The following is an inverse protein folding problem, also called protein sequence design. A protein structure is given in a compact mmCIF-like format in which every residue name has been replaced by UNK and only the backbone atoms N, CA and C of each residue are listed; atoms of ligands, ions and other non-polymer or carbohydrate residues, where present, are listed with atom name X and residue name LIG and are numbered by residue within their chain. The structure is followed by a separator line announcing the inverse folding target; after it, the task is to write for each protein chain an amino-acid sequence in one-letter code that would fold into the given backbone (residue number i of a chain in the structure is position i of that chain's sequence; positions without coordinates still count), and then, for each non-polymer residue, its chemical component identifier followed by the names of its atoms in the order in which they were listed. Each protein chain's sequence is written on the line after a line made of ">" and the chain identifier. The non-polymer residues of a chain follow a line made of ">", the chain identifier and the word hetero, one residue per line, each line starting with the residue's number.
data_IF_888941707458
#
_entry.id   IF_888941707458
#
_cell.length_a   1.000
_cell.length_b   1.000
_cell.length_c   1.000
_cell.angle_alpha   90.00
_cell.angle_beta   90.00
_cell.angle_gamma   90.00
#
_symmetry.space_group_name_H-M   'P 1'
#
loop_
_entity.id
_entity.type
_entity.pdbx_description
1 polymer ?
#
# COMPACT_ATOMS: atom_id res chain seq x y z
N UNK A 1 -7.91 58.82 -30.05
CA UNK A 1 -7.35 57.65 -30.78
C UNK A 1 -6.39 57.06 -29.62
N UNK A 2 -5.75 56.13 -29.57
CA UNK A 2 -5.17 55.15 -28.91
C UNK A 2 -5.92 54.37 -27.51
N UNK A 3 -6.61 53.12 -27.43
CA UNK A 3 -6.71 51.97 -26.86
C UNK A 3 -5.56 51.87 -26.18
N UNK A 4 -5.09 51.37 -24.98
CA UNK A 4 -4.25 50.08 -24.63
C UNK A 4 -4.79 49.54 -23.41
N UNK A 5 -4.89 48.14 -23.64
CA UNK A 5 -5.43 47.29 -23.14
C UNK A 5 -4.77 46.48 -22.09
N UNK A 6 -6.07 46.53 -21.08
CA UNK A 6 -5.29 45.48 -19.93
C UNK A 6 -5.13 44.16 -20.17
N UNK A 7 -4.14 43.98 -18.81
CA UNK A 7 -3.88 42.16 -19.13
C UNK A 7 -3.33 42.21 -17.57
N UNK A 8 -4.86 41.55 -17.04
CA UNK A 8 -4.94 41.25 -15.20
C UNK A 8 -4.31 39.38 -15.25
N UNK A 9 -3.15 39.02 -14.93
CA UNK A 9 -2.41 38.13 -15.31
C UNK A 9 -3.24 37.24 -14.28
N UNK A 10 -4.00 36.21 -14.53
CA UNK A 10 -4.19 35.42 -13.96
C UNK A 10 -3.29 34.09 -13.20
N UNK A 11 -3.46 34.01 -11.97
CA UNK A 11 -2.90 33.01 -11.35
C UNK A 11 -2.90 32.25 -11.10
N UNK A 12 -1.84 31.17 -11.70
CA UNK A 12 -2.46 29.62 -11.65
C UNK A 12 -2.88 28.78 -10.60
N UNK A 13 -3.97 28.28 -10.71
CA UNK A 13 -4.26 26.98 -10.18
C UNK A 13 -3.35 25.89 -9.56
N UNK A 14 -2.41 25.93 -8.26
CA UNK A 14 -2.13 25.11 -8.36
C UNK A 14 -3.14 23.73 -7.63
N UNK A 15 -3.42 22.86 -8.59
CA UNK A 15 -3.73 21.45 -8.58
C UNK A 15 -3.73 20.70 -7.28
N UNK A 16 -3.73 20.91 -6.42
CA UNK A 16 -3.94 20.04 -5.14
C UNK A 16 -4.68 18.54 -5.61
N UNK A 17 -3.68 17.58 -5.78
CA UNK A 17 -3.99 16.42 -6.18
C UNK A 17 -4.24 16.18 -4.53
N UNK A 18 -6.03 15.70 -4.53
CA UNK A 18 -6.62 15.18 -3.44
C UNK A 18 -6.76 13.44 -3.70
N UNK A 19 -5.81 13.30 -2.87
CA UNK A 19 -5.20 11.90 -2.50
C UNK A 19 -6.83 11.20 -2.13
N UNK A 20 -7.97 10.80 -2.54
CA UNK A 20 -9.23 9.88 -2.16
C UNK A 20 -8.60 9.43 -1.07
N UNK A 21 -8.69 9.55 0.01
CA UNK A 21 -8.69 8.58 0.97
C UNK A 21 -9.78 7.35 1.29
N UNK A 22 -9.26 6.30 0.11
CA UNK A 22 -10.24 5.00 0.21
C UNK A 22 -11.02 4.33 1.40
N UNK A 23 -12.15 4.25 1.54
CA UNK A 23 -12.70 3.52 2.48
C UNK A 23 -12.27 2.38 3.41
N UNK A 24 -12.20 2.64 4.65
CA UNK A 24 -11.50 1.41 5.18
C UNK A 24 -12.17 0.22 5.13
N UNK A 25 -12.56 -0.44 3.82
CA UNK A 25 -12.61 -1.54 3.74
C UNK A 25 -11.37 -2.22 3.65
N UNK A 26 -11.02 -3.82 4.09
CA UNK A 26 -10.21 -4.36 3.75
C UNK A 26 -9.88 -4.34 2.52
N UNK A 27 -8.25 -4.24 2.14
CA UNK A 27 -8.08 -3.81 1.15
C UNK A 27 -8.21 -5.57 0.51
N UNK A 28 -7.91 -5.74 -1.06
CA UNK A 28 -8.20 -6.88 -1.73
C UNK A 28 -6.91 -7.52 -1.20
N UNK A 29 -5.64 -6.94 -1.28
CA UNK A 29 -4.28 -7.91 -0.62
C UNK A 29 -3.79 -8.04 1.08
N UNK A 30 -5.22 -7.64 1.95
CA UNK A 30 -5.08 -7.78 3.04
C UNK A 30 -6.09 -9.10 3.39
N UNK A 31 -7.07 -9.23 2.26
CA UNK A 31 -7.86 -10.63 2.51
C UNK A 31 -7.05 -12.01 1.47
N UNK A 32 -6.28 -11.28 0.76
CA UNK A 32 -5.32 -12.66 0.03
C UNK A 32 -4.13 -13.28 1.40
N UNK A 33 -3.79 -12.23 1.64
CA UNK A 33 -2.70 -12.04 2.74
C UNK A 33 -3.10 -13.18 3.73
N UNK A 34 -4.50 -13.04 4.19
CA UNK A 34 -5.09 -13.42 5.37
C UNK A 34 -5.38 -14.88 4.75
N UNK A 35 -6.20 -14.81 3.41
CA UNK A 35 -6.36 -16.01 3.24
C UNK A 35 -5.18 -17.47 2.87
N UNK A 36 -4.26 -16.59 1.96
CA UNK A 36 -2.90 -17.69 1.51
C UNK A 36 -1.84 -17.86 2.35
N UNK A 37 -1.44 -16.55 3.52
CA UNK A 37 -0.34 -16.56 3.80
C UNK A 37 -0.46 -16.38 5.41
N UNK A 38 -1.07 -16.10 5.83
CA UNK A 38 -1.35 -15.72 7.42
C UNK A 38 -2.33 -17.26 8.11
N UNK A 39 -2.49 -18.51 7.21
CA UNK A 39 -3.06 -19.79 7.92
C UNK A 39 -1.37 -20.19 8.66
N UNK A 40 -0.41 -19.99 8.05
CA UNK A 40 0.85 -20.80 7.91
C UNK A 40 1.44 -19.55 8.73
N UNK A 41 1.42 -18.58 8.71
CA UNK A 41 2.49 -17.70 9.23
C UNK A 41 1.45 -16.60 10.42
N UNK A 42 0.85 -17.56 11.28
CA UNK A 42 0.27 -16.88 12.42
C UNK A 42 0.91 -17.06 13.56
N UNK A 43 0.09 -16.26 14.46
CA UNK A 43 0.36 -16.35 15.91
C UNK A 43 0.95 -17.25 16.26
N UNK A 44 -0.12 -18.36 16.01
CA UNK A 44 -0.09 -19.73 16.09
C UNK A 44 0.98 -21.29 15.15
N UNK A 45 0.53 -20.28 14.07
CA UNK A 45 1.45 -21.82 12.84
C UNK A 45 3.01 -21.21 13.33
N UNK A 46 3.38 -20.11 13.30
CA UNK A 46 4.64 -19.30 13.17
C UNK A 46 5.63 -20.01 12.25
N UNK A 47 4.86 -20.56 11.04
CA UNK A 47 5.86 -20.98 10.04
C UNK A 47 6.83 -20.15 9.77
N UNK A 48 8.35 -21.01 9.58
CA UNK A 48 9.11 -19.89 9.47
C UNK A 48 9.39 -18.53 10.70
N UNK A 49 9.35 -19.16 11.63
CA UNK A 49 9.41 -17.93 13.03
C UNK A 49 8.95 -16.46 12.84
N UNK A 50 7.78 -16.73 11.21
CA UNK A 50 7.36 -15.56 11.28
C UNK A 50 5.76 -15.59 11.28
N UNK A 51 5.15 -14.27 11.73
CA UNK A 51 3.97 -13.78 11.22
C UNK A 51 3.42 -13.06 10.88
N UNK A 52 1.99 -12.83 9.98
CA UNK A 52 1.37 -11.53 9.23
C UNK A 52 0.44 -11.52 10.52
N UNK A 53 -0.15 -11.63 11.17
CA UNK A 53 -1.43 -11.11 12.39
C UNK A 53 -0.84 -9.46 12.15
N UNK A 54 -2.31 -9.31 11.56
CA UNK A 54 -2.30 -7.32 11.44
C UNK A 54 -1.41 -6.86 10.55
N UNK A 55 -0.79 -7.47 9.70
CA UNK A 55 -0.32 -7.30 8.33
C UNK A 55 -1.82 -6.60 7.19
N UNK A 56 -1.27 -5.49 6.55
CA UNK A 56 -1.84 -4.42 5.95
C UNK A 56 -1.00 -3.76 4.60
N UNK A 57 -1.42 -3.68 3.64
CA UNK A 57 -0.78 -2.81 2.64
C UNK A 57 -0.46 -1.56 3.03
N UNK A 58 -1.00 -0.72 3.94
CA UNK A 58 -1.34 0.76 4.98
C UNK A 58 0.29 0.62 5.86
N UNK A 59 0.48 -0.83 6.72
CA UNK A 59 1.14 -1.55 7.28
C UNK A 59 3.06 -1.63 6.67
N UNK A 60 2.59 -1.75 5.26
CA UNK A 60 3.91 -2.80 4.56
C UNK A 60 5.07 -1.77 4.89
N UNK A 61 4.95 -0.57 4.94
CA UNK A 61 6.15 0.21 4.36
C UNK A 61 6.79 0.60 6.33
N UNK A 62 5.61 -0.25 7.34
CA UNK A 62 6.40 -0.35 8.43
C UNK A 62 6.65 -1.32 9.16
N UNK A 63 6.38 -2.36 7.91
CA UNK A 63 6.96 -3.43 7.77
C UNK A 63 7.61 -3.90 6.80
N UNK A 64 8.46 -3.34 6.44
CA UNK A 64 9.01 -3.30 5.10
C UNK A 64 9.99 -4.47 5.28
N UNK A 65 11.10 -4.99 5.78
CA UNK A 65 11.59 -5.82 5.69
C UNK A 65 11.17 -7.59 5.69
N UNK A 66 10.30 -7.36 6.46
CA UNK A 66 9.18 -8.48 7.05
C UNK A 66 8.46 -8.44 5.25
N UNK A 67 7.73 -7.45 4.55
CA UNK A 67 7.29 -7.61 3.14
C UNK A 67 7.69 -7.93 1.96
N UNK A 68 9.47 -7.12 2.16
CA UNK A 68 10.32 -7.43 1.26
C UNK A 68 10.74 -8.99 0.96
N UNK A 69 10.73 -9.79 2.34
CA UNK A 69 11.25 -11.17 2.59
C UNK A 69 9.77 -11.88 2.00
N UNK A 70 8.22 -11.58 2.11
CA UNK A 70 7.24 -12.31 1.51
C UNK A 70 7.30 -12.38 0.27
N UNK A 71 7.88 -11.16 -0.15
CA UNK A 71 7.45 -11.24 -2.17
C UNK A 71 8.93 -11.87 -2.50
N UNK A 72 9.92 -12.29 -2.10
CA UNK A 72 11.28 -12.68 -2.19
C UNK A 72 11.02 -13.85 -1.63
N UNK A 73 11.09 -14.88 -1.01
CA UNK A 73 10.73 -16.05 -0.79
C UNK A 73 9.27 -16.18 -2.14
N UNK A 74 8.34 -15.40 -2.26
CA UNK A 74 7.14 -16.32 -3.09
C UNK A 74 7.48 -16.36 -4.22
N UNK A 75 8.30 -15.28 -4.90
CA UNK A 75 8.81 -15.50 -6.34
C UNK A 75 9.61 -16.37 -6.41
N UNK A 76 10.82 -16.79 -5.35
CA UNK A 76 11.82 -17.75 -5.16
C UNK A 76 10.75 -19.26 -5.42
N UNK A 77 9.59 -19.45 -5.00
CA UNK A 77 8.70 -20.35 -5.60
C UNK A 77 9.14 -20.94 -3.73
N UNK A 78 9.53 -20.91 -2.68
CA UNK A 78 10.50 -21.00 -1.09
C UNK A 78 8.66 -20.97 -0.71
N UNK A 79 7.67 -20.63 -1.10
CA UNK A 79 6.34 -20.45 -0.20
C UNK A 79 5.21 -20.76 -1.17
N UNK A 80 4.04 -21.68 -1.12
CA UNK A 80 3.69 -22.32 -0.51
C UNK A 80 4.92 -23.43 0.58
N UNK A 81 4.99 -23.28 1.79
CA UNK A 81 6.42 -24.36 2.20
C UNK A 81 5.53 -25.67 2.29
#
# INVERSE_FOLDING_TARGET
>A
MKRILLTALAIGSIGSSLSAQQPTTASPQTELVAQYCATCHSERGKAGQLSLAGWTPQRATGMRDTTEKMIKKLRAGMMPP
#
